data_IF_466430097786
#
_entry.id   IF_466430097786
#
_cell.length_a   1.000
_cell.length_b   1.000
_cell.length_c   1.000
_cell.angle_alpha   90.00
_cell.angle_beta   90.00
_cell.angle_gamma   90.00
#
_symmetry.space_group_name_H-M   'P 1'
#
loop_
_entity.id
_entity.type
_entity.pdbx_description
1 polymer ?
#
# COMPACT_ATOMS: atom_id res chain seq x y z
N UNK A 1 22.53 -40.29 27.66
CA UNK A 1 22.18 -39.53 25.82
C UNK A 1 20.70 -38.45 25.70
N UNK A 2 20.38 -38.15 26.81
CA UNK A 2 19.36 -37.21 26.57
C UNK A 2 19.22 -35.73 26.53
N UNK A 3 20.27 -34.96 27.06
CA UNK A 3 20.40 -33.76 26.84
C UNK A 3 20.34 -32.84 26.00
N UNK A 4 21.17 -33.31 24.80
CA UNK A 4 21.27 -33.37 23.34
C UNK A 4 20.56 -33.13 21.93
N UNK A 5 19.82 -33.77 22.65
CA UNK A 5 18.53 -34.54 21.75
C UNK A 5 17.79 -33.40 22.03
N UNK A 6 17.12 -33.15 23.24
CA UNK A 6 16.17 -31.97 24.07
C UNK A 6 17.00 -30.51 23.55
N UNK A 7 17.66 -30.35 23.47
CA UNK A 7 18.40 -28.80 22.75
C UNK A 7 18.24 -28.88 21.43
N UNK A 8 18.22 -29.95 20.63
CA UNK A 8 18.39 -29.72 19.36
C UNK A 8 17.41 -29.63 18.46
N UNK A 9 15.83 -30.24 19.28
CA UNK A 9 14.38 -30.20 19.58
C UNK A 9 14.15 -28.65 20.13
N UNK A 10 14.43 -28.21 21.13
CA UNK A 10 14.01 -26.48 21.34
C UNK A 10 14.38 -25.46 20.29
N UNK A 11 16.13 -25.80 19.71
CA UNK A 11 16.68 -24.86 18.56
C UNK A 11 15.42 -25.00 17.31
N UNK A 12 14.91 -26.13 17.10
CA UNK A 12 13.94 -26.15 16.12
C UNK A 12 12.54 -25.57 16.20
N UNK A 13 12.23 -25.31 17.73
CA UNK A 13 10.89 -25.09 17.84
C UNK A 13 11.56 -23.32 17.73
N UNK A 14 12.38 -23.30 18.46
CA UNK A 14 12.91 -21.50 18.61
C UNK A 14 12.68 -20.83 17.09
N UNK A 15 13.82 -21.84 16.33
CA UNK A 15 13.39 -21.92 14.42
C UNK A 15 12.53 -21.11 13.85
N UNK A 16 11.19 -22.06 14.40
CA UNK A 16 10.31 -21.94 14.11
C UNK A 16 9.17 -21.15 13.99
N UNK A 17 9.04 -20.61 15.84
CA UNK A 17 8.56 -19.65 16.32
C UNK A 17 9.44 -17.70 15.39
N UNK A 18 10.43 -18.23 15.56
CA UNK A 18 11.06 -16.80 15.02
C UNK A 18 10.42 -16.53 13.51
N UNK A 19 10.68 -17.52 12.92
CA UNK A 19 10.02 -17.50 10.90
C UNK A 19 8.75 -17.25 11.18
N UNK A 20 7.94 -17.80 12.14
CA UNK A 20 6.29 -17.14 11.80
C UNK A 20 6.27 -15.68 12.59
N UNK A 21 6.68 -15.42 13.38
CA UNK A 21 7.15 -14.32 14.28
C UNK A 21 7.36 -12.76 12.84
N UNK A 22 8.61 -12.87 12.66
CA UNK A 22 9.35 -12.18 10.99
C UNK A 22 8.20 -12.05 10.09
N UNK A 23 7.70 -13.59 9.95
CA UNK A 23 6.78 -13.72 8.53
C UNK A 23 5.67 -12.79 8.71
N UNK A 24 4.99 -12.88 9.94
CA UNK A 24 3.81 -12.27 10.46
C UNK A 24 4.32 -10.10 9.89
N UNK A 25 5.38 -9.81 10.88
CA UNK A 25 5.64 -8.68 10.51
C UNK A 25 6.15 -8.25 9.30
N UNK A 26 6.48 -8.98 8.51
CA UNK A 26 6.91 -8.19 6.97
C UNK A 26 5.50 -8.21 6.47
N UNK A 27 4.78 -9.53 6.70
CA UNK A 27 3.50 -9.14 5.97
C UNK A 27 2.77 -7.87 6.67
N UNK A 28 2.49 -7.12 7.70
CA UNK A 28 1.77 -5.98 7.75
C UNK A 28 2.18 -5.02 7.68
N UNK A 29 4.15 -4.83 7.53
CA UNK A 29 4.79 -3.77 6.45
C UNK A 29 4.35 -4.06 5.24
N UNK A 30 4.11 -5.04 4.28
CA UNK A 30 3.75 -4.94 3.39
C UNK A 30 2.59 -4.03 2.89
N UNK A 31 1.23 -5.10 4.19
CA UNK A 31 0.07 -4.53 3.87
C UNK A 31 -0.15 -3.22 4.35
N UNK A 32 0.08 -2.58 5.29
CA UNK A 32 0.50 -0.90 5.21
C UNK A 32 0.71 0.29 4.19
N UNK A 33 1.86 -1.16 3.86
CA UNK A 33 2.73 0.01 2.08
C UNK A 33 1.72 0.09 0.94
N UNK A 34 1.23 -0.94 1.01
CA UNK A 34 0.34 -1.86 -0.15
C UNK A 34 -0.78 -1.13 -0.12
N UNK A 35 -1.61 -1.59 1.23
CA UNK A 35 -2.85 -1.27 1.25
C UNK A 35 -3.04 -0.90 2.33
N UNK A 36 -2.63 0.99 2.82
CA UNK A 36 -2.92 1.24 3.96
C UNK A 36 -4.28 1.12 4.83
N UNK A 37 -4.48 1.29 6.09
CA UNK A 37 -5.79 1.09 6.76
C UNK A 37 -6.63 2.73 6.10
N UNK A 38 -8.12 2.50 5.76
CA UNK A 38 -8.91 3.64 5.72
C UNK A 38 -8.63 4.70 6.22
N UNK A 39 -8.18 4.89 7.05
CA UNK A 39 -8.06 6.68 7.73
C UNK A 39 -6.53 7.00 7.10
N UNK A 40 -5.44 6.15 7.27
CA UNK A 40 -4.26 7.00 6.49
C UNK A 40 -4.89 7.24 5.26
N UNK A 41 -5.57 6.47 4.21
CA UNK A 41 -6.21 6.83 2.65
C UNK A 41 -6.78 7.48 2.70
N UNK A 42 -8.05 8.30 3.54
CA UNK A 42 -8.91 8.93 3.54
C UNK A 42 -8.22 10.25 4.12
N UNK A 43 -7.04 10.56 4.98
CA UNK A 43 -6.37 11.58 5.95
C UNK A 43 -5.41 12.65 4.17
N UNK A 44 -5.06 11.13 3.63
CA UNK A 44 -4.00 11.65 2.33
C UNK A 44 -4.88 12.11 0.92
N UNK A 45 -5.93 11.22 0.76
CA UNK A 45 -7.23 11.86 -0.17
C UNK A 45 -7.58 13.17 0.40
N UNK A 46 -8.08 13.55 1.33
CA UNK A 46 -8.95 14.74 1.11
C UNK A 46 -7.40 15.75 1.57
N UNK A 47 -6.41 15.83 2.09
CA UNK A 47 -5.22 16.80 2.17
C UNK A 47 -5.30 16.49 0.55
N UNK A 48 -5.32 16.09 -0.57
CA UNK A 48 -5.08 15.87 -2.07
C UNK A 48 -6.02 17.06 -2.79
N UNK A 49 -7.57 16.63 -2.42
CA UNK A 49 -7.91 17.50 -2.84
C UNK A 49 -8.15 18.57 -2.28
N UNK A 50 -8.08 18.71 -1.02
CA UNK A 50 -8.15 20.63 -0.47
C UNK A 50 -6.96 21.48 -1.36
N UNK A 51 -5.68 20.41 -1.47
CA UNK A 51 -4.69 21.43 -2.29
C UNK A 51 -5.16 21.67 -4.11
N UNK A 52 -6.16 20.35 -4.51
CA UNK A 52 -6.47 20.72 -5.91
C UNK A 52 -7.41 21.97 -5.74
N UNK A 53 -8.37 21.81 -4.71
CA UNK A 53 -9.29 23.04 -4.32
C UNK A 53 -8.94 24.07 -4.69
N UNK A 54 -7.30 24.53 -3.36
CA UNK A 54 -7.13 25.61 -3.67
C UNK A 54 -5.81 25.74 -4.50
N UNK A 55 -5.47 24.93 -5.78
CA UNK A 55 -4.79 25.25 -6.91
C UNK A 55 -6.09 26.07 -7.97
N UNK A 56 -7.10 25.45 -8.32
CA UNK A 56 -8.30 26.23 -8.67
C UNK A 56 -8.64 27.34 -8.20
N UNK A 57 -8.68 28.08 -7.10
CA UNK A 57 -8.73 29.33 -6.19
C UNK A 57 -7.93 30.24 -6.78
N UNK A 58 -6.62 29.50 -6.89
CA UNK A 58 -5.21 30.58 -7.53
C UNK A 58 -5.05 30.55 -8.86
N UNK A 59 -6.14 29.93 -9.57
CA UNK A 59 -6.46 29.90 -11.04
C UNK A 59 -5.17 29.14 -11.57
N UNK A 60 -4.52 28.33 -11.04
CA UNK A 60 -3.17 27.05 -11.12
C UNK A 60 -3.89 25.89 -12.03
N UNK A 61 -5.00 26.05 -12.29
CA UNK A 61 -5.51 24.65 -13.20
C UNK A 61 -5.45 24.69 -14.72
N UNK A 62 -5.78 23.01 -15.01
CA UNK A 62 -5.46 23.12 -16.78
C UNK A 62 -7.16 22.79 -16.77
N UNK A 63 -7.66 23.84 -18.55
CA UNK A 63 -8.89 23.17 -18.33
C UNK A 63 -8.60 21.94 -19.76
N UNK A 64 -9.11 21.11 -19.95
CA UNK A 64 -9.03 20.33 -20.82
C UNK A 64 -10.58 19.69 -21.98
N UNK A 65 -10.29 20.23 -22.63
CA UNK A 65 -11.22 19.61 -24.04
C UNK A 65 -11.86 17.99 -23.14
N UNK A 66 -13.04 17.15 -23.64
CA UNK A 66 -13.12 15.99 -23.35
C UNK A 66 -12.34 14.71 -24.01
N UNK A 67 -12.06 15.34 -25.27
CA UNK A 67 -10.97 14.49 -26.04
C UNK A 67 -9.64 14.54 -25.41
N UNK A 68 -8.94 15.43 -24.79
CA UNK A 68 -7.67 15.80 -25.09
C UNK A 68 -7.37 15.15 -23.52
N UNK A 69 -8.86 15.39 -22.63
CA UNK A 69 -8.57 14.53 -21.15
C UNK A 69 -8.68 12.64 -21.40
N UNK A 70 -9.90 12.45 -22.16
CA UNK A 70 -9.74 10.90 -22.29
C UNK A 70 -8.50 10.63 -23.06
N UNK A 71 -7.75 10.89 -23.92
CA UNK A 71 -6.48 10.49 -24.53
C UNK A 71 -5.51 10.66 -23.49
N UNK A 72 -5.43 11.39 -22.57
CA UNK A 72 -4.65 11.54 -21.32
C UNK A 72 -4.66 10.72 -20.38
N UNK A 73 -5.83 10.68 -20.05
CA UNK A 73 -6.25 9.65 -19.22
C UNK A 73 -6.55 8.56 -19.12
N UNK A 74 -6.48 7.55 -20.79
CA UNK A 74 -7.34 6.91 -21.26
C UNK A 74 -7.57 5.67 -20.04
N UNK A 75 -6.22 5.33 -19.80
CA UNK A 75 -5.99 3.96 -18.78
C UNK A 75 -6.81 4.24 -17.13
N UNK A 76 -7.05 5.43 -16.96
CA UNK A 76 -8.00 5.39 -15.63
C UNK A 76 -9.82 5.69 -16.33
N UNK A 77 -9.92 5.88 -17.31
CA UNK A 77 -11.06 5.63 -18.06
C UNK A 77 -11.53 4.54 -18.71
N UNK A 78 -10.69 3.84 -18.89
CA UNK A 78 -11.03 2.48 -19.23
C UNK A 78 -9.67 1.19 -18.47
N UNK A 79 -10.22 1.12 -17.43
CA UNK A 79 -9.53 0.22 -16.53
C UNK A 79 -9.63 -1.11 -17.23
N UNK A 80 -10.68 -1.23 -17.69
CA UNK A 80 -10.38 -2.78 -18.57
C UNK A 80 -9.54 -3.43 -19.23
N UNK A 81 -8.76 -2.30 -20.14
CA UNK A 81 -7.72 -2.11 -20.83
C UNK A 81 -6.48 -2.60 -20.54
N UNK A 82 -6.14 -2.26 -18.89
CA UNK A 82 -5.39 -2.90 -18.37
C UNK A 82 -4.31 -4.07 -18.47
N UNK A 83 -5.55 -4.70 -18.71
CA UNK A 83 -5.68 -7.05 -18.54
C UNK A 83 -5.42 -7.64 -19.35
#
# INVERSE_FOLDING_TARGET
>A
MNTVANLDELKLELKKELRQEILAEVLDIIRDEFYPPEEKIRKKFIKKVEEAERRVKEGKFSKYTVEVFEKRFYYIVHPQDLI
#
